data_IF_165345607214
#
_entry.id   IF_165345607214
#
_cell.length_a   1.000
_cell.length_b   1.000
_cell.length_c   1.000
_cell.angle_alpha   90.00
_cell.angle_beta   90.00
_cell.angle_gamma   90.00
#
_symmetry.space_group_name_H-M   'P 1'
#
loop_
_entity.id
_entity.type
_entity.pdbx_description
1 polymer ?
#
# COMPACT_ATOMS: atom_id res chain seq x y z
N UNK A 1 15.51 5.15 5.96
CA UNK A 1 13.98 4.84 6.03
C UNK A 1 12.90 4.74 5.21
N UNK A 2 12.10 4.01 4.16
CA UNK A 2 11.34 4.29 3.68
C UNK A 2 9.66 4.44 4.67
N UNK A 3 9.72 5.89 4.10
CA UNK A 3 8.47 6.62 4.89
C UNK A 3 6.90 5.75 4.44
N UNK A 4 6.40 4.90 4.92
CA UNK A 4 5.50 4.12 4.71
C UNK A 4 4.38 4.44 5.65
N UNK A 5 2.97 4.59 4.82
CA UNK A 5 1.61 4.10 5.43
C UNK A 5 1.04 3.74 5.58
N UNK A 6 -0.35 3.20 6.50
CA UNK A 6 -0.80 2.11 6.49
C UNK A 6 -1.71 1.56 5.53
N UNK A 7 -2.26 2.92 4.89
CA UNK A 7 -2.47 2.40 3.33
C UNK A 7 -1.76 1.97 2.42
N UNK A 8 -0.28 2.30 2.65
CA UNK A 8 0.60 2.08 1.23
C UNK A 8 1.01 0.28 1.47
N UNK A 9 1.15 0.71 2.82
CA UNK A 9 1.68 -1.07 2.78
C UNK A 9 0.60 -1.93 3.05
N UNK A 10 -0.71 -1.68 3.10
CA UNK A 10 -1.98 -2.71 2.93
C UNK A 10 -2.17 -2.97 1.12
N UNK A 11 -2.24 -1.73 0.21
CA UNK A 11 -2.25 -1.95 -1.23
C UNK A 11 -1.07 -3.09 -1.74
N UNK A 12 0.38 -2.79 -0.86
CA UNK A 12 1.26 -3.63 -1.69
C UNK A 12 1.95 -4.76 -0.94
N UNK A 13 1.13 -5.12 0.02
CA UNK A 13 0.77 -6.82 0.32
C UNK A 13 -0.42 -7.05 -0.05
N UNK A 14 -1.54 -6.52 -1.07
CA UNK A 14 -2.61 -6.87 -1.36
C UNK A 14 -2.10 -7.46 -3.21
N UNK A 15 -1.35 -6.61 -3.82
CA UNK A 15 -0.80 -6.55 -5.30
C UNK A 15 0.39 -7.85 -5.02
N UNK A 16 0.98 -7.96 -3.77
CA UNK A 16 1.40 -9.16 -3.43
C UNK A 16 1.01 -10.51 -3.18
N UNK A 17 -0.64 -10.23 -2.83
CA UNK A 17 -1.14 -11.46 -2.79
C UNK A 17 -1.41 -11.68 -1.35
N UNK A 18 -0.89 -11.25 -0.04
CA UNK A 18 -0.96 -11.28 1.18
C UNK A 18 -1.77 -10.95 1.59
N UNK A 19 -3.01 -11.27 1.63
CA UNK A 19 -4.02 -10.69 1.90
C UNK A 19 -4.45 -10.84 3.46
N UNK A 20 -3.88 -12.04 3.86
CA UNK A 20 -3.93 -12.32 5.72
C UNK A 20 -3.19 -11.16 6.22
N UNK A 21 -1.74 -10.85 5.68
CA UNK A 21 -0.60 -10.16 6.70
C UNK A 21 -1.38 -8.64 6.35
N UNK A 22 -2.05 -7.82 5.27
CA UNK A 22 -3.03 -7.10 5.06
C UNK A 22 -4.15 -6.56 5.84
N UNK A 23 -4.46 -7.79 6.45
CA UNK A 23 -5.70 -7.34 7.66
C UNK A 23 -5.00 -6.90 8.75
N UNK A 24 -3.79 -7.78 8.83
CA UNK A 24 -3.23 -6.81 10.27
C UNK A 24 -2.22 -6.05 10.47
N UNK A 25 -2.43 -5.33 9.37
CA UNK A 25 -1.92 -3.82 9.47
C UNK A 25 -2.55 -2.92 10.32
N UNK A 26 -4.03 -2.80 10.28
CA UNK A 26 -4.83 -2.03 11.10
C UNK A 26 -4.31 -2.08 12.35
N UNK A 27 -3.71 -3.30 13.29
CA UNK A 27 -3.48 -3.56 14.69
C UNK A 27 -2.49 -2.82 15.23
N UNK A 28 -0.94 -2.56 14.18
CA UNK A 28 -0.25 -2.70 14.20
C UNK A 28 0.18 -0.84 14.35
N UNK A 29 0.86 -0.27 15.54
CA UNK A 29 1.21 0.90 15.87
C UNK A 29 2.19 1.35 15.06
N UNK A 30 2.00 2.79 14.79
CA UNK A 30 2.84 3.62 14.14
C UNK A 30 4.49 3.45 14.25
N UNK A 31 4.99 3.25 15.55
CA UNK A 31 6.21 2.58 15.49
C UNK A 31 6.21 0.94 14.85
N UNK A 32 5.29 0.67 15.20
CA UNK A 32 5.99 -1.05 14.17
C UNK A 32 5.59 -0.67 12.86
N UNK A 33 5.05 0.20 12.17
CA UNK A 33 5.01 0.95 10.90
C UNK A 33 6.36 1.16 10.20
N UNK A 34 6.87 2.07 11.24
CA UNK A 34 8.03 2.77 11.16
C UNK A 34 9.37 1.41 11.27
N UNK A 35 9.27 0.34 11.74
CA UNK A 35 10.01 -0.35 11.80
C UNK A 35 10.05 -1.83 10.72
N UNK A 36 8.78 -1.65 10.12
CA UNK A 36 8.37 -2.51 8.69
C UNK A 36 9.33 -0.99 7.48
N UNK A 37 9.28 0.10 7.84
CA UNK A 37 10.16 1.05 6.79
C UNK A 37 11.42 0.81 7.11
N UNK A 38 11.77 0.53 8.29
CA UNK A 38 13.37 0.34 8.12
C UNK A 38 14.03 -1.02 7.77
N UNK A 39 13.23 -2.28 7.98
CA UNK A 39 13.13 -3.47 7.66
C UNK A 39 13.34 -3.34 6.04
N UNK A 40 12.03 -2.82 5.41
CA UNK A 40 12.07 -2.64 4.19
C UNK A 40 13.19 -1.44 3.53
N UNK A 41 13.95 -1.04 4.29
CA UNK A 41 15.09 -0.22 3.52
C UNK A 41 16.14 -1.30 3.27
N UNK A 42 16.33 -2.08 4.12
CA UNK A 42 17.77 -3.14 3.82
C UNK A 42 17.43 -4.17 2.41
N UNK A 43 16.51 -3.99 1.88
CA UNK A 43 15.80 -4.42 0.64
C UNK A 43 16.41 -3.61 -0.36
N UNK A 44 16.41 -2.31 -0.30
CA UNK A 44 16.47 -1.77 -1.66
C UNK A 44 17.66 -1.92 -2.66
N UNK A 45 18.68 -2.45 -1.74
CA UNK A 45 20.31 -2.69 -2.54
C UNK A 45 20.06 -4.09 -3.45
N UNK A 46 19.00 -4.94 -2.93
CA UNK A 46 18.69 -5.62 -4.31
C UNK A 46 17.71 -5.84 -5.19
N UNK A 47 17.69 -4.36 -5.73
CA UNK A 47 17.16 -4.08 -6.57
C UNK A 47 15.34 -4.44 -7.15
N UNK A 48 14.91 -3.51 -7.88
CA UNK A 48 13.33 -3.69 -7.57
C UNK A 48 12.36 -3.31 -7.43
N UNK A 49 10.93 -3.65 -7.33
CA UNK A 49 10.24 -2.36 -6.87
C UNK A 49 9.93 -1.63 -5.48
N UNK A 50 10.07 -0.36 -4.73
CA UNK A 50 9.56 -0.32 -3.51
C UNK A 50 8.79 -1.26 -2.88
N UNK A 51 7.81 -1.03 -3.27
CA UNK A 51 6.02 -2.07 -3.18
C UNK A 51 6.64 -3.64 -3.08
N UNK A 52 7.57 -4.29 -3.43
CA UNK A 52 8.11 -5.84 -2.98
C UNK A 52 8.96 -5.62 -2.05
N UNK A 53 9.71 -4.40 -1.57
CA UNK A 53 10.53 -4.21 -0.30
C UNK A 53 9.80 -4.09 0.75
N UNK A 54 8.50 -3.36 0.74
CA UNK A 54 7.88 -2.94 1.46
C UNK A 54 7.17 -4.41 1.86
N UNK A 55 6.38 -5.15 0.82
CA UNK A 55 6.14 -6.07 1.16
C UNK A 55 7.12 -7.41 2.01
N UNK A 56 8.41 -7.35 1.73
CA UNK A 56 9.38 -8.28 2.34
C UNK A 56 9.62 -7.97 3.83
N UNK A 57 9.44 -6.35 4.16
CA UNK A 57 9.88 -5.58 5.55
C UNK A 57 8.54 -6.36 6.16
N UNK A 58 7.67 -6.36 5.61
CA UNK A 58 6.65 -6.38 6.49
C UNK A 58 6.25 -8.33 7.12
N UNK A 59 6.61 -8.94 5.86
CA UNK A 59 6.34 -10.24 6.15
C UNK A 59 7.87 -10.33 7.48
N UNK A 60 8.93 -10.38 6.97
CA UNK A 60 9.67 -10.70 8.07
C UNK A 60 9.55 -9.87 9.54
N UNK A 61 8.78 -8.74 9.63
CA UNK A 61 8.32 -8.00 11.04
C UNK A 61 7.14 -8.75 11.40
N UNK A 62 6.21 -9.55 10.80
CA UNK A 62 4.96 -10.02 11.08
C UNK A 62 5.54 -11.25 11.35
N UNK A 63 5.90 -12.11 10.32
CA UNK A 63 6.50 -13.42 10.88
C UNK A 63 7.88 -14.16 11.43
N UNK A 64 8.27 -13.31 11.59
CA UNK A 64 9.62 -12.76 12.54
C UNK A 64 11.14 -13.69 11.48
N UNK A 65 10.68 -14.25 10.38
CA UNK A 65 11.51 -14.77 9.00
C UNK A 65 11.28 -14.07 7.56
N UNK A 66 12.44 -14.12 7.19
CA UNK A 66 12.21 -13.21 5.58
C UNK A 66 11.67 -14.74 4.57
N UNK A 67 10.55 -14.23 4.19
CA UNK A 67 10.51 -15.30 2.76
C UNK A 67 9.79 -14.32 1.74
N UNK A 68 9.85 -14.57 0.00
CA UNK A 68 9.22 -14.04 -0.74
C UNK A 68 8.07 -13.67 -0.62
N UNK A 69 7.41 -12.92 -1.45
CA UNK A 69 5.51 -12.88 -1.40
C UNK A 69 5.44 -13.46 -1.93
N UNK A 70 3.48 -14.13 -1.64
CA UNK A 70 2.90 -14.87 -3.00
C UNK A 70 3.26 -14.85 -4.26
N UNK A 71 3.44 -13.54 -4.50
CA UNK A 71 3.23 -13.38 -6.51
C UNK A 71 4.43 -12.74 -6.16
N UNK A 72 4.79 -13.33 -7.82
CA UNK A 72 6.19 -12.79 -8.41
C UNK A 72 6.35 -11.81 -8.93
N UNK A 73 5.10 -11.11 -9.22
CA UNK A 73 4.36 -9.91 -9.63
C UNK A 73 3.35 -9.31 -9.04
N UNK A 74 3.33 -7.59 -8.69
CA UNK A 74 2.30 -6.72 -8.43
C UNK A 74 0.98 -7.03 -9.55
N UNK A 75 0.56 -7.91 -8.77
CA UNK A 75 -1.59 -6.75 -9.35
C UNK A 75 -2.00 -5.57 -9.67
N UNK A 76 -1.88 -4.42 -10.49
CA UNK A 76 -1.68 -3.53 -10.26
C UNK A 76 -3.30 -3.31 -10.13
N UNK A 77 -4.42 -3.37 -10.60
CA UNK A 77 -5.86 -3.56 -10.55
C UNK A 77 -5.83 -2.96 -8.77
N UNK A 78 -5.33 -4.08 -8.41
CA UNK A 78 -5.11 -3.34 -6.58
C UNK A 78 -5.11 -1.52 -5.91
N UNK A 79 -4.42 -1.16 -7.28
CA UNK A 79 -4.37 0.56 -7.10
C UNK A 79 -5.32 0.81 -7.57
N UNK A 80 -5.67 0.35 -8.82
CA UNK A 80 -6.92 1.44 -9.38
C UNK A 80 -8.01 1.61 -8.40
N UNK A 81 -8.25 0.62 -7.39
CA UNK A 81 -9.27 1.12 -6.48
C UNK A 81 -8.66 2.52 -6.50
N UNK A 82 -8.92 3.84 -6.98
CA UNK A 82 -8.60 5.04 -6.25
C UNK A 82 -9.32 5.26 -5.31
N UNK A 83 -8.86 6.28 -4.32
CA UNK A 83 -9.07 6.94 -3.27
C UNK A 83 -10.79 7.20 -3.25
N UNK A 84 -11.67 7.50 -2.57
CA UNK A 84 -12.73 7.87 -3.05
C UNK A 84 -12.53 9.48 -3.32
N UNK A 85 -12.71 9.65 -4.73
CA UNK A 85 -12.57 10.80 -5.40
C UNK A 85 -13.98 11.38 -4.45
N UNK A 86 -13.53 12.76 -3.72
CA UNK A 86 -14.74 13.51 -3.39
C UNK A 86 -15.93 13.96 -4.10
N UNK A 87 -16.84 13.28 -3.84
CA UNK A 87 -18.65 13.04 -5.14
C UNK A 87 -17.82 14.38 -5.64
N UNK A 88 -17.72 14.77 -6.85
CA UNK A 88 -18.10 15.95 -7.42
C UNK A 88 -19.55 16.61 -6.36
N UNK A 89 -20.08 17.22 -5.72
CA UNK A 89 -20.89 17.72 -4.76
C UNK A 89 -22.71 17.99 -6.35
N UNK A 90 -23.34 17.70 -6.38
CA UNK A 90 -24.23 17.99 -7.47
C UNK A 90 -24.55 18.93 -7.93
N UNK A 91 -24.17 19.72 -6.99
CA UNK A 91 -23.73 21.99 -7.13
C UNK A 91 -22.72 21.94 -8.63
N UNK A 92 -21.64 21.41 -8.48
CA UNK A 92 -20.65 21.51 -9.47
C UNK A 92 -21.22 20.80 -10.19
N UNK A 93 -22.46 19.69 -10.95
CA UNK A 93 -22.90 19.32 -11.90
C UNK A 93 -23.38 20.42 -12.38
N UNK A 94 -24.60 20.73 -11.84
CA UNK A 94 -25.44 21.86 -12.01
C UNK A 94 -24.82 23.27 -12.36
N UNK A 95 -23.95 23.75 -11.85
CA UNK A 95 -22.81 25.25 -12.38
C UNK A 95 -22.13 24.82 -13.69
N UNK A 96 -21.75 23.65 -14.59
CA UNK A 96 -21.54 23.49 -15.27
C UNK A 96 -22.30 23.44 -16.36
N UNK A 97 -23.59 23.02 -15.94
CA UNK A 97 -24.98 22.93 -17.10
C UNK A 97 -25.11 24.62 -17.73
N UNK A 98 -25.09 25.58 -16.25
CA UNK A 98 -25.75 27.03 -16.49
C UNK A 98 -24.32 27.65 -17.13
N UNK A 99 -23.61 27.32 -16.93
CA UNK A 99 -22.24 27.83 -17.73
C UNK A 99 -22.09 27.44 -19.32
N UNK A 100 -23.24 26.49 -19.72
CA UNK A 100 -22.99 26.68 -21.05
C UNK A 100 -24.39 27.44 -22.26
N UNK A 101 -25.14 28.09 -21.45
CA UNK A 101 -25.80 28.98 -22.08
C UNK A 101 -25.01 30.27 -22.05
#
# INVERSE_FOLDING_TARGET
>A
MIAVSRYSIKQDLLAYGEKDLAKQIDQLSDDDLNRIGELAAKYIGQGGYISKHIALGTIEFIEGKKREPKRKKRDLSVYDNKEPVPKENVIGRILNRLKKY
#
